data_IF_048253094590
#
_entry.id   IF_048253094590
#
_cell.length_a   1.000
_cell.length_b   1.000
_cell.length_c   1.000
_cell.angle_alpha   90.00
_cell.angle_beta   90.00
_cell.angle_gamma   90.00
#
_symmetry.space_group_name_H-M   'P 1'
#
loop_
_entity.id
_entity.type
_entity.pdbx_description
1 polymer ?
#
# COMPACT_ATOMS: atom_id res chain seq x y z
N UNK A 1 8.93 -13.89 0.37
CA UNK A 1 8.26 -14.74 1.83
C UNK A 1 9.75 -14.32 2.71
N UNK A 2 10.11 -14.45 3.95
CA UNK A 2 10.85 -13.95 4.83
C UNK A 2 11.89 -15.51 4.65
N UNK A 3 11.65 -16.86 4.46
CA UNK A 3 12.14 -18.01 3.72
C UNK A 3 12.43 -17.97 2.78
N UNK A 4 12.43 -17.17 1.75
CA UNK A 4 12.83 -16.95 0.45
C UNK A 4 12.20 -18.02 -0.45
N UNK A 5 11.48 -18.96 -0.30
CA UNK A 5 10.71 -19.95 -0.77
C UNK A 5 9.19 -19.06 -1.80
N UNK A 6 9.41 -18.37 -1.27
CA UNK A 6 7.67 -17.58 -2.27
C UNK A 6 8.50 -16.02 -2.80
N UNK A 7 8.16 -15.95 -4.09
CA UNK A 7 8.23 -14.28 -4.43
C UNK A 7 6.83 -13.81 -4.81
N UNK A 8 6.33 -12.57 -4.71
CA UNK A 8 5.03 -12.29 -5.02
C UNK A 8 5.38 -10.87 -5.74
N UNK A 9 4.65 -10.86 -6.87
CA UNK A 9 4.50 -9.83 -8.00
C UNK A 9 3.63 -9.05 -8.55
N UNK A 10 3.51 -7.65 -8.61
CA UNK A 10 2.64 -7.09 -9.89
C UNK A 10 2.65 -7.07 -10.63
N UNK A 11 2.09 -6.90 -11.81
CA UNK A 11 2.45 -6.84 -13.20
C UNK A 11 1.10 -5.68 -13.79
N UNK A 12 1.49 -4.84 -13.91
CA UNK A 12 0.48 -4.05 -14.94
C UNK A 12 0.52 -4.10 -16.37
N UNK A 13 -0.76 -4.42 -17.30
CA UNK A 13 -1.26 -5.24 -18.20
C UNK A 13 -1.07 -4.05 -19.13
N UNK A 14 -0.90 -3.28 -19.66
CA UNK A 14 -1.09 -1.83 -20.49
C UNK A 14 -1.62 -2.53 -22.09
N UNK A 15 -1.62 -2.93 -22.20
CA UNK A 15 -1.82 -3.64 -24.02
C UNK A 15 -3.00 -2.84 -24.74
N UNK A 16 -3.96 -2.64 -23.86
CA UNK A 16 -5.29 -2.33 -24.38
C UNK A 16 -5.19 -0.86 -24.02
N UNK A 17 -4.23 0.01 -23.13
CA UNK A 17 -4.33 1.16 -23.31
C UNK A 17 -3.97 1.71 -24.88
N UNK A 18 -4.27 2.94 -24.86
CA UNK A 18 -4.00 3.65 -26.35
C UNK A 18 -2.56 4.54 -26.12
N UNK A 19 -1.96 5.06 -26.84
CA UNK A 19 -0.88 5.76 -27.03
C UNK A 19 -0.94 7.47 -26.65
N UNK A 20 -0.62 7.92 -25.87
CA UNK A 20 -0.40 9.23 -25.98
C UNK A 20 1.00 10.20 -26.42
N UNK A 21 1.19 11.21 -27.76
CA UNK A 21 1.78 11.42 -27.78
C UNK A 21 2.48 12.79 -27.58
N UNK A 22 4.01 12.73 -27.07
CA UNK A 22 4.28 14.20 -26.67
C UNK A 22 5.71 14.34 -27.45
N UNK A 23 5.83 15.88 -27.98
CA UNK A 23 6.96 16.58 -28.72
C UNK A 23 7.70 16.42 -27.98
N UNK A 24 8.62 15.91 -28.04
CA UNK A 24 10.02 16.21 -27.21
C UNK A 24 10.98 17.29 -28.21
N UNK A 25 10.74 18.60 -27.57
CA UNK A 25 10.85 20.15 -28.47
C UNK A 25 12.51 20.14 -27.87
N UNK A 26 12.96 19.09 -27.34
CA UNK A 26 14.69 19.39 -26.10
C UNK A 26 15.77 18.54 -27.15
N UNK A 27 15.11 17.49 -27.93
CA UNK A 27 15.83 16.45 -28.78
C UNK A 27 16.92 17.49 -29.85
N UNK A 28 17.76 16.93 -29.69
CA UNK A 28 18.85 17.23 -31.24
C UNK A 28 18.76 16.32 -31.97
N UNK A 29 19.51 16.60 -32.97
CA UNK A 29 19.68 17.45 -33.70
C UNK A 29 18.42 18.35 -34.15
N UNK A 30 16.72 17.60 -33.78
CA UNK A 30 15.75 17.85 -34.15
C UNK A 30 14.63 17.31 -33.22
N UNK A 31 13.88 17.83 -32.92
CA UNK A 31 12.59 17.37 -31.91
C UNK A 31 12.49 16.08 -32.43
N UNK A 32 11.82 15.58 -31.63
CA UNK A 32 11.25 13.68 -31.72
C UNK A 32 10.21 13.46 -31.04
N UNK A 33 9.52 12.80 -31.84
CA UNK A 33 7.87 12.07 -30.94
C UNK A 33 8.42 10.92 -30.53
N UNK A 34 7.60 10.94 -29.13
CA UNK A 34 7.91 10.06 -28.23
C UNK A 34 6.21 9.65 -28.00
N UNK A 35 5.83 8.26 -27.78
CA UNK A 35 4.60 7.81 -27.40
C UNK A 35 5.01 6.73 -26.31
N UNK A 36 4.02 6.90 -25.39
CA UNK A 36 4.13 5.86 -24.40
C UNK A 36 2.50 5.74 -23.91
N UNK A 37 1.95 4.68 -23.31
CA UNK A 37 0.50 4.20 -23.10
C UNK A 37 0.25 5.17 -21.90
N UNK A 38 -1.20 5.49 -22.12
CA UNK A 38 -1.50 7.10 -21.28
C UNK A 38 -2.93 6.24 -21.78
N UNK A 39 -3.81 6.49 -20.55
CA UNK A 39 -5.20 6.13 -20.00
C UNK A 39 -5.63 7.65 -19.68
N UNK A 40 -6.04 8.34 -21.18
CA UNK A 40 -6.97 9.87 -21.05
C UNK A 40 -8.18 9.88 -20.06
N UNK A 41 -9.07 10.45 -19.72
CA UNK A 41 -9.94 11.08 -19.12
C UNK A 41 -11.44 10.11 -19.89
N UNK A 42 -12.01 8.98 -19.59
CA UNK A 42 -13.36 9.26 -19.88
C UNK A 42 -12.31 7.71 -21.43
N UNK A 43 -11.81 7.83 -21.12
CA UNK A 43 -11.34 6.13 -21.73
C UNK A 43 -11.73 4.61 -20.77
N UNK A 44 -12.05 3.76 -21.88
CA UNK A 44 -12.44 2.32 -21.26
C UNK A 44 -11.40 1.61 -20.79
N UNK A 45 -10.19 2.03 -21.44
CA UNK A 45 -9.05 0.93 -21.52
C UNK A 45 -8.30 1.52 -20.21
N UNK A 46 -8.24 0.71 -19.90
CA UNK A 46 -7.28 0.86 -18.52
C UNK A 46 -5.99 -0.28 -18.47
N UNK A 47 -5.29 0.19 -17.80
CA UNK A 47 -3.84 -0.77 -17.34
C UNK A 47 -4.83 -2.13 -16.12
N UNK A 48 -4.39 -3.18 -16.42
CA UNK A 48 -5.39 -4.02 -15.26
C UNK A 48 -3.72 -4.75 -14.62
N UNK A 49 -4.21 -4.44 -13.78
CA UNK A 49 -3.34 -5.21 -12.13
C UNK A 49 -3.47 -6.51 -12.47
N UNK A 50 -2.33 -7.68 -12.49
CA UNK A 50 -2.06 -8.73 -11.97
C UNK A 50 -1.26 -9.02 -10.97
N UNK A 51 -1.31 -10.28 -9.77
CA UNK A 51 -0.85 -10.58 -9.23
C UNK A 51 -0.64 -11.94 -8.79
N UNK A 52 0.43 -12.11 -9.18
CA UNK A 52 1.52 -13.35 -8.98
C UNK A 52 2.02 -13.81 -8.15
N UNK A 53 2.37 -15.28 -7.58
CA UNK A 53 3.03 -16.16 -6.53
C UNK A 53 3.38 -17.10 -7.92
N UNK A 54 4.69 -16.78 -7.25
CA UNK A 54 6.68 -18.03 -7.69
C UNK A 54 6.73 -18.97 -6.47
N UNK A 55 6.65 -19.60 -6.56
CA UNK A 55 7.32 -20.86 -5.90
C UNK A 55 8.42 -21.43 -6.26
N UNK A 56 9.84 -20.98 -5.64
CA UNK A 56 11.04 -21.07 -5.95
C UNK A 56 11.79 -22.08 -6.06
N UNK A 57 10.65 -22.77 -5.00
CA UNK A 57 11.34 -24.62 -4.56
C UNK A 57 11.20 -25.37 -5.78
N UNK A 58 10.02 -25.43 -6.24
CA UNK A 58 8.78 -26.17 -6.72
C UNK A 58 8.67 -25.70 -8.41
N UNK A 59 9.45 -24.26 -8.91
CA UNK A 59 9.53 -23.81 -9.76
C UNK A 59 8.24 -23.39 -10.31
N UNK A 60 6.80 -23.12 -9.82
CA UNK A 60 5.61 -23.06 -10.56
C UNK A 60 5.05 -21.53 -9.97
N UNK A 61 4.24 -20.87 -11.38
CA UNK A 61 3.41 -19.81 -11.39
C UNK A 61 1.93 -19.51 -10.65
N UNK A 62 2.08 -19.06 -10.21
CA UNK A 62 0.09 -18.95 -9.80
C UNK A 62 -0.96 -17.74 -9.87
N UNK A 63 -1.47 -17.03 -10.48
CA UNK A 63 -1.76 -16.31 -10.69
C UNK A 63 -3.03 -16.44 -9.53
N UNK A 64 -3.15 -14.49 -8.98
CA UNK A 64 -4.24 -14.55 -7.99
C UNK A 64 -5.07 -13.70 -7.77
N UNK A 65 -6.03 -14.49 -8.02
CA UNK A 65 -7.24 -13.51 -8.17
C UNK A 65 -7.83 -11.95 -7.54
N UNK A 66 -7.19 -10.78 -8.17
CA UNK A 66 -7.63 -9.82 -6.98
C UNK A 66 -8.73 -8.70 -7.40
N UNK A 67 -9.58 -9.40 -8.48
CA UNK A 67 -10.28 -8.28 -8.97
C UNK A 67 -11.46 -7.53 -8.26
N UNK A 68 -11.98 -6.50 -8.01
CA UNK A 68 -13.06 -6.21 -7.32
C UNK A 68 -13.72 -4.72 -7.79
N UNK A 69 -12.60 -3.66 -8.16
CA UNK A 69 -13.04 -2.22 -8.50
C UNK A 69 -12.65 -2.27 -10.34
N UNK A 70 -12.93 -1.56 -11.11
CA UNK A 70 -12.78 -1.08 -12.48
C UNK A 70 -11.62 -0.26 -12.52
N UNK A 71 -10.42 -0.27 -13.17
CA UNK A 71 -9.53 0.31 -13.69
C UNK A 71 -8.53 -0.15 -11.78
N UNK A 72 -8.25 -0.63 -11.23
CA UNK A 72 -8.07 -0.80 -9.43
C UNK A 72 -6.77 -0.67 -9.89
N UNK A 73 -5.78 -0.60 -8.60
CA UNK A 73 -4.55 -0.37 -8.44
C UNK A 73 -4.44 -1.33 -7.29
N UNK A 74 -3.34 -2.10 -7.38
CA UNK A 74 -2.84 -3.27 -6.32
C UNK A 74 -1.15 -2.78 -6.11
N UNK A 75 -0.97 -2.61 -4.32
CA UNK A 75 0.30 -2.43 -3.80
C UNK A 75 0.89 -3.88 -2.91
N UNK A 76 1.62 -4.32 -2.90
CA UNK A 76 2.27 -5.04 -2.20
C UNK A 76 2.40 -4.16 -0.36
N UNK A 77 2.30 -4.73 0.66
CA UNK A 77 2.79 -4.15 1.76
C UNK A 77 4.11 -4.55 2.18
N UNK A 78 5.09 -4.30 2.44
CA UNK A 78 6.40 -4.70 2.88
C UNK A 78 6.65 -4.24 4.42
N UNK A 79 7.55 -5.30 4.50
CA UNK A 79 7.95 -5.21 6.23
C UNK A 79 8.73 -3.52 6.17
N UNK A 80 8.22 -2.47 6.92
CA UNK A 80 9.24 -1.82 7.70
C UNK A 80 10.55 -1.76 8.01
N UNK A 81 11.83 -0.94 6.53
CA UNK A 81 13.02 -1.03 6.76
C UNK A 81 13.31 -0.46 7.61
N UNK A 82 14.27 -0.42 8.79
CA UNK A 82 15.27 0.19 9.53
C UNK A 82 15.57 1.12 8.49
N UNK A 83 16.10 2.39 8.54
CA UNK A 83 17.21 3.16 8.32
C UNK A 83 17.49 2.21 6.88
N UNK A 84 16.99 2.93 5.77
CA UNK A 84 18.14 2.94 4.63
C UNK A 84 19.39 3.41 4.89
N UNK A 85 20.51 2.61 5.24
CA UNK A 85 22.10 3.22 4.91
C UNK A 85 22.01 3.58 3.39
N UNK A 86 22.89 4.12 3.27
CA UNK A 86 23.05 5.13 1.79
C UNK A 86 23.56 4.30 0.65
N UNK A 87 24.43 3.02 1.24
CA UNK A 87 25.50 2.20 0.49
C UNK A 87 24.40 0.84 0.27
N UNK A 88 22.73 0.55 0.30
CA UNK A 88 22.74 -0.62 0.34
C UNK A 88 21.17 -0.25 -0.51
N UNK A 89 21.47 -0.31 -1.67
CA UNK A 89 20.44 -0.03 -2.97
C UNK A 89 19.51 -1.15 -3.19
N UNK A 90 20.18 -2.72 -2.79
CA UNK A 90 19.53 -3.78 -3.54
C UNK A 90 19.24 -4.41 -2.06
N UNK A 91 18.60 -4.35 -1.13
CA UNK A 91 18.16 -4.33 0.03
C UNK A 91 16.64 -5.77 -0.56
N UNK A 92 16.57 -6.73 -0.67
CA UNK A 92 15.32 -7.48 -0.99
C UNK A 92 14.20 -6.82 -0.01
N UNK A 93 13.19 -6.54 -0.56
CA UNK A 93 11.90 -6.22 -0.15
C UNK A 93 11.47 -7.47 0.23
N UNK A 94 10.88 -7.50 1.93
CA UNK A 94 10.56 -9.02 2.94
C UNK A 94 8.46 -8.19 2.49
N UNK A 95 7.93 -9.06 2.30
CA UNK A 95 6.65 -8.89 2.54
C UNK A 95 5.73 -8.66 4.04
N UNK A 96 4.78 -7.97 4.02
CA UNK A 96 4.21 -7.97 5.14
C UNK A 96 3.59 -9.25 5.65
N UNK A 97 4.40 -9.90 6.55
CA UNK A 97 3.48 -11.26 7.10
C UNK A 97 4.43 -12.48 7.53
N UNK A 98 4.05 -13.58 7.49
CA UNK A 98 5.08 -14.83 7.47
C UNK A 98 5.30 -15.26 6.18
N UNK A 99 5.50 -16.95 6.07
CA UNK A 99 6.01 -18.00 4.59
C UNK A 99 4.94 -17.71 4.27
N UNK A 100 3.50 -17.91 4.92
CA UNK A 100 2.32 -18.34 3.81
C UNK A 100 1.27 -17.19 4.10
N UNK A 101 1.37 -16.24 4.36
CA UNK A 101 0.43 -15.04 4.14
C UNK A 101 1.10 -13.97 4.26
N UNK A 102 0.74 -12.75 3.38
CA UNK A 102 1.03 -11.40 2.98
C UNK A 102 -0.13 -10.40 2.87
N UNK A 103 0.13 -9.29 3.31
CA UNK A 103 -1.00 -8.20 2.97
C UNK A 103 -0.29 -7.46 1.94
N UNK A 104 -1.01 -7.02 1.10
CA UNK A 104 -1.46 -6.02 -0.29
C UNK A 104 -3.04 -5.34 0.31
N UNK A 105 -2.65 -4.06 -0.46
CA UNK A 105 -3.33 -2.67 -0.68
C UNK A 105 -4.17 -2.98 -2.12
N UNK A 106 -5.76 -2.88 -2.45
CA UNK A 106 -6.22 -2.79 -3.57
C UNK A 106 -7.34 -1.68 -3.35
N UNK A 107 -7.25 -0.62 -4.19
CA UNK A 107 -7.77 0.92 -4.52
C UNK A 107 -8.56 1.02 -5.67
N UNK A 108 -9.70 1.98 -5.44
CA UNK A 108 -10.41 1.81 -6.65
C UNK A 108 -9.91 3.25 -7.36
N UNK A 109 -9.80 2.98 -8.84
CA UNK A 109 -9.00 4.52 -9.39
C UNK A 109 -9.34 5.71 -8.84
N UNK A 110 -10.67 5.98 -8.00
CA UNK A 110 -11.20 7.26 -7.31
C UNK A 110 -10.54 7.45 -6.06
N UNK A 111 -9.68 6.26 -5.93
CA UNK A 111 -9.15 6.36 -4.43
C UNK A 111 -10.72 6.60 -3.12
N UNK A 112 -11.44 6.43 -3.58
CA UNK A 112 -13.00 6.15 -2.46
C UNK A 112 -12.70 5.03 -1.75
N UNK A 113 -12.36 4.05 -2.69
CA UNK A 113 -12.50 2.43 -1.63
C UNK A 113 -11.01 1.92 -1.58
N UNK A 114 -10.61 1.63 -0.69
CA UNK A 114 -9.29 0.92 -0.35
C UNK A 114 -9.90 -0.08 0.85
N UNK A 115 -9.32 -1.30 0.32
CA UNK A 115 -9.39 -2.02 0.40
C UNK A 115 -7.76 -3.02 1.35
N UNK A 116 -7.76 -3.31 2.76
CA UNK A 116 -6.35 -3.89 2.80
C UNK A 116 -6.72 -5.61 2.98
N UNK A 117 -6.33 -5.90 2.10
CA UNK A 117 -6.60 -7.50 2.43
C UNK A 117 -5.67 -8.35 2.42
N UNK A 118 -5.27 -9.25 3.00
CA UNK A 118 -4.35 -10.78 3.11
C UNK A 118 -4.52 -11.71 1.89
N UNK A 119 -3.21 -12.58 1.48
CA UNK A 119 -3.26 -13.72 0.78
C UNK A 119 -2.79 -14.86 1.66
N UNK A 120 -3.38 -15.88 1.42
CA UNK A 120 -2.60 -16.90 2.16
C UNK A 120 -1.96 -17.76 0.83
N UNK A 121 -0.93 -18.45 1.39
CA UNK A 121 -0.08 -19.56 -0.01
C UNK A 121 -1.36 -20.63 -0.31
N UNK A 122 -1.57 -21.44 -1.65
CA UNK A 122 -2.72 -21.98 -1.67
C UNK A 122 -3.76 -21.87 -1.74
N UNK A 123 -4.67 -20.93 -1.20
CA UNK A 123 -5.30 -20.01 -2.24
C UNK A 123 -5.68 -19.39 -3.62
N UNK A 124 -7.08 -19.15 -3.83
CA UNK A 124 -7.34 -18.53 -5.63
C UNK A 124 -7.43 -17.51 -5.46
N UNK A 125 -7.71 -16.69 -3.78
CA UNK A 125 -7.54 -14.88 -3.98
C UNK A 125 -7.67 -14.54 -3.21
N UNK A 126 -7.33 -13.20 -3.23
CA UNK A 126 -7.06 -12.34 -1.49
C UNK A 126 -8.64 -12.09 -1.31
N UNK A 127 -8.57 -12.15 0.21
CA UNK A 127 -9.54 -11.54 1.23
C UNK A 127 -9.18 -10.49 2.07
N UNK A 128 -10.72 -9.48 1.81
CA UNK A 128 -10.48 -8.23 2.39
C UNK A 128 -10.36 -8.42 3.61
N UNK A 129 -9.87 -7.44 4.32
CA UNK A 129 -9.19 -7.44 6.06
C UNK A 129 -10.21 -6.58 6.30
N UNK A 130 -9.50 -4.51 6.38
CA UNK A 130 -10.18 -3.76 6.17
C UNK A 130 -10.53 -3.38 5.19
N UNK A 131 -11.81 -2.38 5.25
CA UNK A 131 -12.69 -1.77 4.06
C UNK A 131 -12.53 -0.15 4.46
N UNK A 132 -11.90 0.63 3.51
CA UNK A 132 -11.84 1.94 3.54
C UNK A 132 -12.72 2.50 2.60
N UNK A 133 -14.24 3.31 2.68
CA UNK A 133 -15.03 4.13 2.12
C UNK A 133 -15.17 5.28 2.93
N UNK A 134 -14.98 6.39 1.69
CA UNK A 134 -14.84 7.87 1.81
C UNK A 134 -15.53 8.27 1.21
N UNK A 135 -16.20 9.52 0.50
CA UNK A 135 -16.69 10.28 -0.74
C UNK A 135 -15.81 11.50 -0.77
N UNK A 136 -14.77 11.44 -0.41
CA UNK A 136 -13.74 12.13 -0.51
C UNK A 136 -12.04 11.12 -1.00
N UNK A 137 -10.77 11.74 -1.82
CA UNK A 137 -9.85 10.97 -1.92
C UNK A 137 -9.34 10.68 -0.14
N UNK A 138 -8.17 9.48 -0.49
CA UNK A 138 -8.02 9.39 0.38
C UNK A 138 -6.65 8.82 0.61
N UNK A 139 -5.90 9.05 1.26
CA UNK A 139 -4.21 8.67 1.49
C UNK A 139 -4.38 7.54 1.96
N UNK A 140 -3.09 6.58 2.07
CA UNK A 140 -2.70 5.18 1.92
C UNK A 140 -1.11 5.70 2.90
N UNK A 141 -1.15 4.64 4.47
CA UNK A 141 -0.50 5.00 4.94
C UNK A 141 0.81 3.08 5.16
N UNK A 142 1.91 3.08 5.56
CA UNK A 142 2.13 1.94 5.58
C UNK A 142 1.78 0.93 6.75
N UNK A 143 1.11 -0.38 5.97
CA UNK A 143 0.49 -1.42 7.05
C UNK A 143 1.26 -1.72 8.61
N UNK A 144 1.12 -1.76 9.75
CA UNK A 144 2.35 -2.35 10.88
C UNK A 144 1.10 -3.85 11.41
N UNK A 145 2.41 -4.78 11.08
CA UNK A 145 2.03 -5.85 11.89
C UNK A 145 2.31 -5.91 13.21
N UNK A 146 1.65 -6.24 13.82
CA UNK A 146 1.79 -6.73 15.44
C UNK A 146 1.43 -8.19 16.22
N UNK A 147 2.32 -8.60 17.25
CA UNK A 147 1.70 -9.70 17.86
C UNK A 147 1.84 -10.83 17.01
N UNK A 148 2.90 -10.79 16.37
CA UNK A 148 3.44 -12.24 15.71
C UNK A 148 2.55 -12.69 14.51
N UNK A 149 1.13 -10.97 13.78
CA UNK A 149 0.34 -11.11 12.78
C UNK A 149 -0.96 -11.08 13.48
N UNK A 150 -0.92 -10.96 14.53
CA UNK A 150 -2.38 -11.31 15.15
C UNK A 150 -2.92 -9.43 15.56
N UNK A 151 -2.56 -8.67 14.87
CA UNK A 151 -2.94 -7.66 15.33
C UNK A 151 -2.45 -6.18 13.84
N UNK A 152 -2.84 -5.71 13.41
CA UNK A 152 -2.91 -4.91 12.29
C UNK A 152 -3.02 -3.35 12.87
N UNK A 153 -2.17 -2.18 12.95
CA UNK A 153 -2.50 -0.74 13.05
C UNK A 153 -2.62 -0.16 11.60
N UNK A 154 -3.51 0.58 11.40
CA UNK A 154 -3.75 1.09 10.29
C UNK A 154 -3.64 2.84 10.66
N UNK A 155 -3.42 3.36 9.71
CA UNK A 155 -3.76 4.83 9.37
C UNK A 155 -4.70 5.09 8.47
N UNK A 156 -5.59 5.93 9.03
CA UNK A 156 -7.06 6.38 8.50
C UNK A 156 -7.38 7.59 8.79
N UNK A 157 -8.30 9.34 8.15
CA UNK A 157 -8.78 9.97 7.73
C UNK A 157 -10.41 9.64 8.37
N UNK A 158 -10.75 8.44 8.52
CA UNK A 158 -12.18 8.79 8.57
C UNK A 158 -13.43 9.19 9.38
N UNK A 159 -12.79 9.38 10.57
CA UNK A 159 -12.91 10.80 11.53
C UNK A 159 -12.90 12.13 11.02
N UNK A 160 -12.28 12.42 9.78
CA UNK A 160 -12.25 13.94 8.98
C UNK A 160 -10.24 14.19 10.23
N UNK A 161 -10.12 13.78 10.84
CA UNK A 161 -8.48 13.66 11.07
C UNK A 161 -7.71 11.95 10.89
N UNK A 162 -6.59 12.64 10.60
CA UNK A 162 -5.60 11.10 10.30
C UNK A 162 -5.51 10.80 11.73
N UNK A 163 -5.77 9.38 11.91
CA UNK A 163 -5.42 8.84 13.39
C UNK A 163 -4.94 7.10 13.40
N UNK A 164 -4.57 6.58 14.39
CA UNK A 164 -3.96 5.37 14.36
C UNK A 164 -5.94 4.13 14.88
N UNK A 165 -5.34 2.96 14.27
CA UNK A 165 -6.80 2.42 14.26
C UNK A 165 -5.97 0.91 14.37
N UNK A 166 -6.45 0.44 15.93
CA UNK A 166 -6.37 -1.28 15.97
C UNK A 166 -6.85 -2.27 15.58
N UNK A 167 -6.90 -3.31 14.37
CA UNK A 167 -7.55 -4.60 14.20
C UNK A 167 -6.89 -5.83 14.94
N UNK A 168 -7.92 -6.87 14.49
CA UNK A 168 -7.01 -8.07 15.14
C UNK A 168 -7.08 -8.77 13.31
N UNK A 169 -6.39 -9.87 13.16
CA UNK A 169 -6.05 -10.05 11.58
C UNK A 169 -7.21 -10.75 11.24
N UNK A 170 -8.40 -10.70 11.75
CA UNK A 170 -9.89 -10.81 10.85
C UNK A 170 -10.26 -9.52 10.43
N UNK A 171 -9.74 -8.65 10.39
CA UNK A 171 -10.05 -7.14 10.50
C UNK A 171 -11.25 -6.74 11.23
N UNK A 172 -11.25 -6.81 12.50
CA UNK A 172 -12.29 -6.81 13.32
C UNK A 172 -11.58 -4.99 14.37
N UNK A 173 -12.44 -4.25 14.35
CA UNK A 173 -11.58 -3.09 14.81
C UNK A 173 -11.83 -3.24 16.20
N UNK A 174 -10.39 -3.52 16.85
CA UNK A 174 -10.74 -3.37 18.63
C UNK A 174 -10.22 -1.94 18.94
N UNK A 175 -9.68 -1.10 18.21
CA UNK A 175 -10.20 0.51 19.12
C UNK A 175 -9.30 1.69 18.25
N UNK A 176 -9.31 2.51 18.39
CA UNK A 176 -8.54 3.79 17.85
C UNK A 176 -7.87 4.01 18.86
N UNK A 177 -6.54 4.15 18.47
CA UNK A 177 -5.22 4.38 19.15
C UNK A 177 -5.26 5.70 19.83
N UNK A 178 -5.24 6.78 18.50
CA UNK A 178 -5.36 7.74 18.57
C UNK A 178 -6.28 8.86 18.77
N UNK A 179 -6.57 9.95 18.67
CA UNK A 179 -7.73 11.00 19.16
C UNK A 179 -7.60 11.82 18.97
N UNK A 180 -8.57 13.01 18.12
CA UNK A 180 -8.28 15.07 18.57
C UNK A 180 -8.53 15.83 17.42
N UNK A 181 -8.47 16.73 17.54
CA UNK A 181 -8.30 17.91 16.35
C UNK A 181 -6.52 17.94 15.65
N UNK A 182 -6.33 16.98 15.35
CA UNK A 182 -4.98 16.87 14.83
C UNK A 182 -4.54 15.67 13.97
N UNK A 183 -3.27 15.31 13.40
CA UNK A 183 -3.22 15.00 11.83
C UNK A 183 -1.89 13.75 12.66
N UNK A 184 -1.98 12.42 12.61
CA UNK A 184 -1.07 11.74 13.08
C UNK A 184 -0.08 11.69 11.52
N UNK A 185 1.40 11.94 11.54
CA UNK A 185 2.30 12.13 10.24
C UNK A 185 2.53 10.42 9.97
N UNK A 186 3.15 9.83 10.40
CA UNK A 186 4.03 9.31 10.75
C UNK A 186 4.26 7.96 11.98
N UNK A 187 3.91 6.74 11.73
CA UNK A 187 4.97 5.55 12.83
C UNK A 187 6.20 5.51 12.47
N UNK A 188 7.12 6.23 13.56
CA UNK A 188 8.42 5.80 13.86
C UNK A 188 9.09 4.39 14.22
N UNK A 189 8.30 4.04 15.02
CA UNK A 189 8.53 2.86 16.13
C UNK A 189 7.32 2.34 16.22
N UNK A 190 7.34 0.71 16.39
CA UNK A 190 6.36 0.00 17.16
C UNK A 190 7.31 -0.94 18.12
N UNK A 191 7.37 0.18 19.54
CA UNK A 191 7.67 -1.47 20.63
C UNK A 191 6.40 -2.49 21.05
N UNK A 192 6.63 -3.74 20.14
CA UNK A 192 5.26 -4.63 20.34
C UNK A 192 5.43 -5.43 21.72
N UNK A 193 6.45 -5.37 22.69
CA UNK A 193 6.31 -5.85 24.00
C UNK A 193 6.24 -4.80 24.95
N UNK A 194 6.56 -3.69 24.89
CA UNK A 194 6.30 -2.39 25.94
C UNK A 194 4.53 -1.90 25.54
N UNK A 195 3.83 -2.20 23.96
CA UNK A 195 2.57 -1.92 23.35
C UNK A 195 2.92 -0.19 23.48
N UNK A 196 3.67 0.41 22.83
CA UNK A 196 4.18 1.83 22.99
C UNK A 196 4.70 2.03 21.57
N UNK A 197 3.76 2.74 20.82
CA UNK A 197 4.15 3.39 19.41
C UNK A 197 5.06 4.86 19.61
N UNK A 198 5.58 4.95 18.61
CA UNK A 198 6.31 6.37 18.57
C UNK A 198 6.19 6.94 17.38
N UNK A 199 5.57 8.20 17.08
CA UNK A 199 4.80 8.45 15.52
C UNK A 199 4.71 9.89 15.98
N UNK A 200 5.05 10.58 14.60
CA UNK A 200 4.81 12.08 14.61
C UNK A 200 3.51 12.78 14.29
N UNK A 201 3.37 13.76 15.16
CA UNK A 201 1.79 14.73 14.88
C UNK A 201 2.04 15.91 14.63
N UNK A 202 0.85 16.63 13.79
CA UNK A 202 0.89 17.89 13.75
C UNK A 202 -0.67 18.40 13.74
N UNK A 203 -0.07 19.75 14.78
CA UNK A 203 -1.66 20.45 14.57
C UNK A 203 -2.35 20.00 15.78
N UNK A 204 -1.45 19.69 16.94
CA UNK A 204 -1.62 19.22 18.08
C UNK A 204 -1.85 20.34 19.53
N UNK A 205 -1.18 21.68 19.35
CA UNK A 205 -0.85 22.62 20.01
C UNK A 205 -1.26 23.48 19.31
N UNK A 206 -2.97 24.12 19.95
CA UNK A 206 -3.32 25.17 19.46
C UNK A 206 -2.81 26.76 18.96
N UNK A 207 -1.57 26.83 19.61
CA UNK A 207 -0.89 28.64 19.19
C UNK A 207 0.40 28.02 18.91
N UNK A 208 0.54 27.35 17.92
CA UNK A 208 1.76 26.92 17.50
C UNK A 208 1.12 26.83 15.56
N UNK A 209 2.35 26.89 14.75
CA UNK A 209 1.93 26.44 13.77
C UNK A 209 1.41 25.38 13.44
N UNK A 210 0.40 24.94 12.81
CA UNK A 210 0.03 23.50 12.38
C UNK A 210 0.60 22.57 11.66
N UNK A 211 1.77 23.59 10.88
CA UNK A 211 2.68 22.49 9.93
C UNK A 211 3.54 22.20 10.99
N UNK A 212 4.09 22.41 12.29
CA UNK A 212 5.23 22.17 12.90
C UNK A 212 4.68 20.50 13.54
N UNK A 213 5.81 19.41 13.37
CA UNK A 213 5.71 18.00 13.74
C UNK A 213 6.19 17.99 14.98
N UNK A 214 5.16 17.10 15.77
CA UNK A 214 6.18 16.68 17.52
C UNK A 214 6.06 15.25 17.49
N UNK A 215 6.72 14.81 18.06
CA UNK A 215 7.43 13.28 18.60
C UNK A 215 5.80 13.39 19.69
#
# INVERSE_FOLDING_TARGET
>A
SPDSRYFAMTVSDDRAVKELWVINSMAHPRPTLETYKYQMPGEKEAPIEHLYLFDLVDNKRKEIKVAAYKDQSIGLEYKPMMQKQRDMEDQPSIWLGDNNRFYLSRKSRDLHRIDICSYTVGQDSIVPVIKERMNTYQETRPLHLLSNGKELIQWSERDGWAHLYLYDDKGNLKNRITKGPWHVEEILKVDNKARVIYFTANGMNPNENPYYEHL
#
